data_IF_429209664442
#
_entry.id   IF_429209664442
#
_cell.length_a   1.000
_cell.length_b   1.000
_cell.length_c   1.000
_cell.angle_alpha   90.00
_cell.angle_beta   90.00
_cell.angle_gamma   90.00
#
_symmetry.space_group_name_H-M   'P 1'
#
loop_
_entity.id
_entity.type
_entity.pdbx_description
1 polymer ?
#
# COMPACT_ATOMS: atom_id res chain seq x y z
N UNK A 1 25.11 -17.60 -29.60
CA UNK A 1 23.85 -17.01 -28.48
C UNK A 1 24.30 -17.42 -27.16
N UNK A 2 24.35 -15.83 -26.16
CA UNK A 2 24.69 -16.92 -25.09
C UNK A 2 23.39 -16.80 -24.14
N UNK A 3 23.49 -18.30 -23.13
CA UNK A 3 22.89 -18.27 -22.26
C UNK A 3 22.80 -17.23 -21.43
N UNK A 4 21.53 -16.48 -20.75
CA UNK A 4 21.48 -15.40 -19.70
C UNK A 4 21.82 -16.25 -18.53
N UNK A 5 22.29 -16.14 -17.46
CA UNK A 5 21.62 -17.21 -16.35
C UNK A 5 21.50 -15.63 -15.53
N UNK A 6 20.26 -15.57 -15.09
CA UNK A 6 19.80 -14.69 -13.99
C UNK A 6 19.32 -15.03 -12.73
N UNK A 7 20.51 -14.24 -11.64
CA UNK A 7 20.66 -15.41 -10.58
C UNK A 7 19.24 -14.32 -9.62
N UNK A 8 18.49 -14.63 -8.91
CA UNK A 8 17.41 -14.29 -8.33
C UNK A 8 18.31 -14.50 -6.47
N UNK A 9 17.99 -13.63 -5.87
CA UNK A 9 18.01 -14.43 -4.29
C UNK A 9 17.02 -13.95 -3.74
N UNK A 10 16.57 -15.29 -2.90
CA UNK A 10 15.02 -15.62 -2.13
C UNK A 10 15.58 -16.23 -0.97
N UNK A 11 14.82 -15.44 -0.60
CA UNK A 11 15.00 -15.49 1.49
C UNK A 11 14.28 -17.16 1.43
N UNK A 12 15.25 -17.86 2.42
CA UNK A 12 14.76 -19.25 2.29
C UNK A 12 14.01 -19.63 3.00
N UNK A 13 13.21 -18.82 3.72
CA UNK A 13 11.40 -19.23 4.02
C UNK A 13 10.61 -18.70 2.78
N UNK A 14 10.54 -17.95 2.07
CA UNK A 14 10.03 -17.69 1.25
C UNK A 14 10.11 -19.08 0.57
N UNK A 15 11.24 -19.72 0.05
CA UNK A 15 11.29 -20.87 -1.21
C UNK A 15 10.90 -22.41 -0.26
N UNK A 16 10.96 -22.22 1.05
CA UNK A 16 10.31 -23.63 1.89
C UNK A 16 8.95 -23.55 1.39
N UNK A 17 8.05 -22.24 1.96
CA UNK A 17 6.83 -21.89 1.59
C UNK A 17 5.90 -22.25 0.32
N UNK A 18 7.11 -22.00 -0.71
CA UNK A 18 6.65 -22.01 -2.39
C UNK A 18 6.50 -23.36 -2.54
N UNK A 19 7.56 -24.26 -2.23
CA UNK A 19 7.98 -25.64 -2.09
C UNK A 19 7.22 -26.56 -1.58
N UNK A 20 6.44 -26.09 -0.18
CA UNK A 20 5.51 -26.48 0.18
C UNK A 20 4.29 -26.74 -0.15
N UNK A 21 4.01 -25.07 -1.51
CA UNK A 21 2.52 -25.26 -2.00
C UNK A 21 2.40 -26.16 -3.23
N UNK A 22 3.64 -26.33 -3.92
CA UNK A 22 3.93 -26.97 -4.86
C UNK A 22 3.91 -28.25 -4.67
N UNK A 23 4.37 -29.13 -3.98
CA UNK A 23 4.06 -30.04 -3.41
C UNK A 23 2.94 -30.33 -2.79
N UNK A 24 1.74 -30.12 -2.50
CA UNK A 24 0.89 -29.97 -1.99
C UNK A 24 -0.29 -29.93 -3.33
N UNK A 25 0.25 -29.45 -4.67
CA UNK A 25 -0.89 -29.58 -5.45
C UNK A 25 -0.44 -30.44 -6.63
N UNK A 26 0.84 -31.21 -6.86
CA UNK A 26 1.00 -31.81 -7.60
C UNK A 26 1.99 -31.30 -8.79
N UNK A 27 2.76 -30.45 -8.50
CA UNK A 27 3.52 -29.72 -9.55
C UNK A 27 4.66 -29.20 -9.19
N UNK A 28 5.61 -28.54 -10.34
CA UNK A 28 6.78 -28.10 -10.13
C UNK A 28 6.74 -26.89 -9.72
N UNK A 29 7.88 -26.18 -9.02
CA UNK A 29 8.14 -25.07 -8.74
C UNK A 29 8.87 -24.55 -10.22
N UNK A 30 9.05 -24.58 -11.05
CA UNK A 30 9.33 -24.33 -12.57
C UNK A 30 8.72 -24.07 -13.65
N UNK A 31 7.24 -25.17 -13.27
CA UNK A 31 6.05 -24.55 -13.98
C UNK A 31 5.31 -23.65 -13.48
N UNK A 32 5.14 -23.27 -12.40
CA UNK A 32 4.51 -21.90 -11.43
C UNK A 32 5.55 -20.52 -12.08
N UNK A 33 6.96 -20.98 -11.69
CA UNK A 33 7.45 -19.68 -11.85
C UNK A 33 7.34 -19.85 -13.75
N UNK A 34 7.36 -20.41 -14.65
CA UNK A 34 7.11 -20.55 -15.79
C UNK A 34 5.75 -20.13 -16.45
N UNK A 35 5.19 -20.69 -15.39
CA UNK A 35 3.56 -20.10 -15.92
C UNK A 35 3.42 -18.68 -15.75
N UNK A 36 4.06 -18.04 -14.45
CA UNK A 36 3.85 -16.85 -14.32
C UNK A 36 4.44 -15.77 -15.39
N UNK A 37 5.70 -16.66 -15.50
CA UNK A 37 6.68 -15.78 -16.67
C UNK A 37 5.97 -15.69 -17.97
N UNK A 38 5.08 -16.83 -18.35
CA UNK A 38 4.24 -16.96 -19.53
C UNK A 38 3.14 -15.83 -19.51
N UNK A 39 2.49 -15.58 -18.09
CA UNK A 39 1.52 -14.54 -17.79
C UNK A 39 1.74 -13.04 -17.92
N UNK A 40 3.38 -13.02 -17.60
CA UNK A 40 4.02 -11.89 -17.21
C UNK A 40 4.17 -11.61 -19.24
N UNK A 41 4.54 -12.56 -20.13
CA UNK A 41 5.24 -12.77 -21.35
C UNK A 41 3.97 -12.22 -22.37
N UNK A 42 3.03 -12.89 -22.07
CA UNK A 42 1.61 -12.59 -22.74
C UNK A 42 0.92 -10.89 -22.09
N UNK A 43 1.52 -10.76 -20.86
CA UNK A 43 1.10 -9.31 -20.63
C UNK A 43 1.76 -8.24 -21.37
N UNK A 44 3.18 -8.81 -21.96
CA UNK A 44 4.35 -7.55 -22.62
C UNK A 44 3.92 -7.68 -24.25
N UNK A 45 2.55 -8.52 -24.87
CA UNK A 45 2.69 -8.69 -26.40
C UNK A 45 0.93 -7.88 -26.25
N UNK A 46 0.33 -7.64 -24.95
CA UNK A 46 -1.45 -7.18 -25.01
C UNK A 46 -1.44 -5.32 -24.99
N UNK A 47 -2.11 -4.80 -25.74
CA UNK A 47 -2.79 -3.59 -26.19
C UNK A 47 -2.88 -2.71 -25.31
N UNK A 48 -2.55 -1.26 -25.66
CA UNK A 48 -2.60 -0.03 -25.04
C UNK A 48 -3.19 0.07 -23.69
N UNK A 49 -2.05 -0.43 -22.38
CA UNK A 49 -2.39 -0.92 -20.87
C UNK A 49 -3.44 0.43 -20.75
N UNK A 50 -4.53 0.15 -20.36
CA UNK A 50 -5.80 1.42 -19.74
C UNK A 50 -5.19 1.90 -18.73
N UNK A 51 -4.48 3.59 -18.88
CA UNK A 51 -3.82 4.36 -17.90
C UNK A 51 -4.55 4.36 -16.44
N UNK A 52 -5.52 3.55 -16.33
CA UNK A 52 -6.28 3.50 -14.56
C UNK A 52 -5.29 1.90 -14.54
N UNK A 53 -5.18 0.87 -14.87
CA UNK A 53 -4.58 -0.17 -15.10
C UNK A 53 -3.07 0.16 -14.43
N UNK A 54 -2.20 0.81 -15.34
CA UNK A 54 -0.81 1.61 -15.10
C UNK A 54 -1.05 2.02 -13.78
N UNK A 55 -1.41 3.03 -13.67
CA UNK A 55 -1.34 3.80 -12.00
C UNK A 55 -1.77 2.39 -10.93
N UNK A 56 -2.51 1.67 -11.10
CA UNK A 56 -2.75 0.88 -10.14
C UNK A 56 -1.72 -0.73 -9.71
N UNK A 57 -0.74 -0.11 -11.04
CA UNK A 57 0.17 -1.21 -11.22
C UNK A 57 1.19 -0.63 -10.31
N UNK A 58 1.65 0.77 -10.81
CA UNK A 58 2.79 1.54 -10.17
C UNK A 58 2.47 2.02 -8.98
N UNK A 59 0.73 1.59 -7.94
CA UNK A 59 0.41 1.72 -6.83
C UNK A 59 1.18 0.33 -5.84
N UNK A 60 0.32 -0.44 -7.08
CA UNK A 60 0.92 -1.88 -6.07
C UNK A 60 2.80 -2.13 -5.78
N UNK A 61 3.18 -1.43 -6.76
CA UNK A 61 4.73 -1.82 -6.71
C UNK A 61 5.53 -0.45 -6.16
N UNK A 62 4.37 0.08 -5.48
CA UNK A 62 5.20 1.12 -4.42
C UNK A 62 5.92 2.44 -5.11
N UNK A 63 5.64 2.82 -6.18
CA UNK A 63 6.34 3.47 -7.02
C UNK A 63 5.61 4.76 -6.71
N UNK A 64 4.43 5.24 -6.82
CA UNK A 64 3.25 6.28 -6.36
C UNK A 64 2.74 5.64 -4.55
N UNK A 65 2.15 6.74 -4.23
CA UNK A 65 1.77 6.56 -3.34
C UNK A 65 0.03 6.40 -3.49
N UNK A 66 -0.91 6.03 -2.40
CA UNK A 66 -1.93 5.68 -2.42
C UNK A 66 -2.57 7.15 -2.85
N UNK A 67 -2.79 8.04 -2.10
CA UNK A 67 -3.16 9.89 -2.32
C UNK A 67 -3.07 10.36 -3.51
N UNK A 68 -1.84 9.84 -4.27
CA UNK A 68 -1.21 10.41 -5.88
C UNK A 68 -2.07 9.61 -6.64
N UNK A 69 -2.22 8.27 -6.39
CA UNK A 69 -2.78 7.37 -7.48
C UNK A 69 -4.37 7.73 -7.29
N UNK A 70 -4.95 8.18 -6.45
CA UNK A 70 -6.49 8.25 -5.74
C UNK A 70 -6.79 9.68 -6.69
N UNK A 71 -5.36 10.23 -6.51
CA UNK A 71 -5.74 12.03 -7.40
C UNK A 71 -5.51 11.49 -8.96
N UNK A 72 -4.76 10.76 -9.50
CA UNK A 72 -4.72 10.50 -10.68
C UNK A 72 -5.60 9.27 -11.72
N UNK A 73 -6.23 8.88 -10.84
CA UNK A 73 -7.72 8.25 -11.33
C UNK A 73 -9.07 8.89 -10.58
N UNK A 74 -9.09 10.22 -10.36
CA UNK A 74 -9.92 11.10 -10.56
C UNK A 74 -11.05 10.80 -9.27
N UNK A 75 -10.33 9.90 -8.55
CA UNK A 75 -11.64 9.41 -7.07
C UNK A 75 -11.60 10.48 -6.14
N UNK A 76 -12.37 10.79 -5.09
CA UNK A 76 -12.64 11.26 -4.12
C UNK A 76 -11.91 11.34 -2.59
N UNK A 77 -11.91 9.73 -2.96
CA UNK A 77 -11.19 8.96 -1.31
C UNK A 77 -10.43 7.75 -2.17
N UNK A 78 -9.39 7.53 -1.37
CA UNK A 78 -8.67 6.20 -1.38
C UNK A 78 -9.40 5.31 -1.14
N UNK A 79 -10.46 5.11 -0.46
CA UNK A 79 -10.94 4.06 -0.19
C UNK A 79 -11.59 3.25 -1.60
N UNK A 80 -11.93 4.02 -2.62
CA UNK A 80 -12.49 3.74 -3.89
C UNK A 80 -10.79 2.96 -4.80
N UNK A 81 -9.47 3.70 -4.63
CA UNK A 81 -8.36 3.04 -4.75
C UNK A 81 -8.43 1.80 -4.49
N UNK A 82 -8.37 1.79 -3.30
CA UNK A 82 -8.09 0.38 -2.50
C UNK A 82 -9.23 -0.97 -2.76
N UNK A 83 -10.57 -0.14 -3.28
CA UNK A 83 -11.59 -1.70 -3.32
C UNK A 83 -10.96 -1.77 -4.77
N UNK A 84 -10.74 -0.89 -5.90
CA UNK A 84 -10.33 -1.35 -7.35
C UNK A 84 -9.07 -2.24 -7.21
N UNK A 85 -8.05 -1.61 -6.17
CA UNK A 85 -6.78 -2.76 -6.35
C UNK A 85 -7.48 -4.27 -5.97
N UNK A 86 -8.26 -4.13 -4.51
CA UNK A 86 -8.47 -5.87 -4.74
C UNK A 86 -9.50 -6.43 -5.45
N UNK A 87 -10.14 -6.08 -6.61
CA UNK A 87 -11.14 -6.32 -7.52
C UNK A 87 -9.78 -6.93 -8.07
N UNK A 88 -8.70 -6.23 -8.63
CA UNK A 88 -7.83 -6.06 -10.06
C UNK A 88 -6.85 -7.62 -8.99
N UNK A 89 -7.08 -7.75 -8.19
CA UNK A 89 -5.93 -8.94 -7.43
C UNK A 89 -4.61 -8.58 -6.75
N UNK A 90 -4.75 -6.96 -7.22
CA UNK A 90 -3.35 -6.37 -7.19
C UNK A 90 -2.72 -6.21 -5.36
N UNK A 91 -1.77 -6.69 -4.92
CA UNK A 91 -0.60 -7.01 -3.37
C UNK A 91 -0.76 -5.08 -3.42
N UNK A 92 -1.26 -4.68 -2.29
CA UNK A 92 -0.13 -3.77 -1.51
C UNK A 92 0.90 -3.75 -1.11
N UNK A 93 2.32 -2.87 -1.43
CA UNK A 93 3.60 -3.25 -0.63
C UNK A 93 3.09 -3.41 0.81
N UNK A 94 3.75 -4.26 1.36
CA UNK A 94 3.54 -4.48 3.09
C UNK A 94 5.00 -3.72 3.03
N UNK A 95 4.67 -2.49 4.17
CA UNK A 95 5.50 -1.31 4.95
C UNK A 95 6.60 -2.60 5.48
N UNK A 96 7.57 -2.22 5.94
CA UNK A 96 8.40 -2.80 6.79
C UNK A 96 8.37 -2.30 8.55
N UNK A 97 8.85 -3.38 8.96
CA UNK A 97 8.21 -3.22 10.56
C UNK A 97 8.39 -2.16 11.27
N UNK A 98 9.79 -1.86 11.18
CA UNK A 98 10.05 -0.27 11.25
C UNK A 98 9.00 1.28 10.84
N UNK A 99 8.52 1.17 10.13
CA UNK A 99 7.75 2.28 9.20
C UNK A 99 6.74 2.07 9.90
N UNK A 100 5.75 0.78 9.89
CA UNK A 100 4.77 0.46 10.71
C UNK A 100 4.85 0.97 12.18
N UNK A 101 6.14 0.48 12.74
CA UNK A 101 6.48 1.19 14.63
C UNK A 101 6.58 2.10 14.78
N UNK A 102 7.14 2.95 13.45
CA UNK A 102 7.10 4.97 14.01
C UNK A 102 5.91 5.46 13.22
N UNK A 103 4.94 4.35 12.84
CA UNK A 103 4.07 5.33 12.29
C UNK A 103 3.06 5.26 13.27
N UNK A 104 2.76 4.17 13.75
CA UNK A 104 2.07 3.59 14.77
C UNK A 104 2.26 4.76 16.01
N UNK A 105 3.43 4.80 16.40
CA UNK A 105 3.76 5.71 17.43
C UNK A 105 3.56 7.47 17.33
N UNK A 106 4.16 8.16 16.25
CA UNK A 106 3.49 9.26 15.84
C UNK A 106 2.04 9.44 15.25
N UNK A 107 0.95 8.29 15.40
CA UNK A 107 -0.48 8.71 14.96
C UNK A 107 -0.63 8.07 16.50
N UNK A 108 -0.61 7.73 17.19
CA UNK A 108 -0.96 7.71 18.81
C UNK A 108 0.06 9.34 19.36
N UNK A 109 0.63 9.60 19.27
CA UNK A 109 1.11 10.89 19.52
C UNK A 109 0.24 11.69 19.01
N UNK A 110 -0.13 11.99 17.78
CA UNK A 110 -1.09 13.17 17.10
C UNK A 110 -2.52 12.70 17.62
N UNK A 111 -3.30 11.69 17.88
CA UNK A 111 -4.59 11.17 18.51
C UNK A 111 -4.39 12.11 19.88
N UNK A 112 -2.89 12.04 20.91
CA UNK A 112 -2.93 12.53 22.25
C UNK A 112 -2.97 13.62 22.19
N UNK A 113 -2.17 14.33 21.66
CA UNK A 113 -2.61 16.12 21.19
C UNK A 113 -3.81 16.10 20.95
N UNK A 114 -4.41 15.86 20.12
CA UNK A 114 -6.16 16.00 19.63
C UNK A 114 -6.77 16.02 20.84
N UNK A 115 -6.54 15.05 21.76
CA UNK A 115 -7.49 15.11 23.10
C UNK A 115 -7.31 15.96 23.81
N UNK A 116 -6.07 16.64 23.88
CA UNK A 116 -5.65 17.93 25.39
C UNK A 116 -6.22 19.19 24.83
N UNK A 117 -7.30 19.17 25.83
CA UNK A 117 -8.11 20.84 25.84
C UNK A 117 -6.73 21.59 24.98
N UNK A 118 -7.14 22.58 24.07
CA UNK A 118 -6.87 23.18 23.95
C UNK A 118 -6.51 24.97 24.58
N UNK A 119 -5.23 24.87 24.62
CA UNK A 119 -4.81 25.88 25.42
C UNK A 119 -5.58 27.82 25.56
N UNK A 120 -6.15 27.72 24.36
CA UNK A 120 -6.65 28.94 23.76
C UNK A 120 -8.38 29.15 24.42
N UNK A 121 -8.51 27.96 24.95
CA UNK A 121 -10.44 28.27 25.36
C UNK A 121 -10.45 28.41 26.58
N UNK A 122 -9.15 28.55 27.46
CA UNK A 122 -9.04 28.84 28.68
C UNK A 122 -9.07 30.10 28.57
N UNK A 123 -8.16 31.06 28.08
CA UNK A 123 -8.13 32.61 27.97
C UNK A 123 -9.56 33.64 27.60
N UNK A 124 -10.37 32.72 26.97
CA UNK A 124 -11.70 33.73 26.89
C UNK A 124 -12.75 33.62 27.69
N UNK A 125 -12.70 32.53 28.77
CA UNK A 125 -13.76 32.71 29.64
C UNK A 125 -13.74 33.77 31.43
N UNK A 126 -12.50 34.21 31.21
CA UNK A 126 -12.49 35.06 32.46
C UNK A 126 -12.39 36.49 32.35
N UNK A 127 -12.88 37.37 30.90
CA UNK A 127 -13.16 38.37 31.14
C UNK A 127 -14.46 38.59 30.34
N UNK A 128 -15.24 37.90 30.76
CA UNK A 128 -16.35 38.14 30.38
C UNK A 128 -17.16 38.58 31.95
N UNK A 129 -17.23 39.14 33.13
CA UNK A 129 -17.70 39.41 34.07
C UNK A 129 -17.24 40.30 34.78
N UNK A 130 -17.73 42.05 34.55
CA UNK A 130 -18.02 42.86 35.38
C UNK A 130 -18.83 43.87 33.83
N UNK A 131 -20.07 44.26 34.42
CA UNK A 131 -20.64 45.16 34.16
C UNK A 131 -22.64 44.84 34.16
N UNK A 132 -22.88 46.16 34.77
CA UNK A 132 -24.05 45.89 35.16
C UNK A 132 -24.10 45.45 36.91
N UNK A 133 -24.67 46.45 37.65
CA UNK A 133 -25.55 47.61 37.57
C UNK A 133 -25.68 48.38 38.49
N UNK A 134 -26.50 49.98 37.73
CA UNK A 134 -26.76 50.81 38.35
C UNK A 134 -27.08 51.02 40.21
#
# INVERSE_FOLDING_TARGET
>A
MGKAKINFEIEEEVLANAKAYVARHGGSLNKLVSALFSQLGQRLDAPDIDPSKKILFDLSGGKISLMEATRLLGFQDAGYTLHLMAEEGLPMKRLSEETIKRQATESLEAMRECLLPSKDKAKRSTKKTIHQHS
#
